data_IF_086849652988
#
_entry.id   IF_086849652988
#
_cell.length_a   1.000
_cell.length_b   1.000
_cell.length_c   1.000
_cell.angle_alpha   90.00
_cell.angle_beta   90.00
_cell.angle_gamma   90.00
#
_symmetry.space_group_name_H-M   'P 1'
#
loop_
_entity.id
_entity.type
_entity.pdbx_description
1 polymer ?
#
# COMPACT_ATOMS: atom_id res chain seq x y z
N UNK A 1 -2.00 24.84 -8.40
CA UNK A 1 -0.78 24.79 -9.86
C UNK A 1 -1.55 23.01 -10.30
N UNK A 2 -0.75 21.77 -9.46
CA UNK A 2 -0.50 20.87 -9.69
C UNK A 2 -1.81 20.00 -9.52
N UNK A 3 -2.78 20.96 -8.61
CA UNK A 3 -4.24 20.34 -8.91
C UNK A 3 -4.88 20.15 -10.19
N UNK A 4 -4.73 21.53 -10.69
CA UNK A 4 -5.62 21.76 -11.68
C UNK A 4 -5.19 21.25 -12.99
N UNK A 5 -3.37 20.61 -12.80
CA UNK A 5 -2.44 19.85 -13.97
C UNK A 5 -2.94 18.93 -13.72
N UNK A 6 -3.53 18.20 -12.61
CA UNK A 6 -4.05 16.53 -12.80
C UNK A 6 -5.45 15.97 -12.72
N UNK A 7 -6.16 17.53 -12.48
CA UNK A 7 -7.77 17.30 -12.59
C UNK A 7 -7.94 17.41 -14.28
N UNK A 8 -6.81 18.09 -15.73
CA UNK A 8 -6.79 17.99 -16.71
C UNK A 8 -6.54 16.61 -17.39
N UNK A 9 -5.76 15.64 -16.37
CA UNK A 9 -5.16 14.44 -16.86
C UNK A 9 -6.84 13.35 -16.39
N UNK A 10 -7.14 13.96 -15.14
CA UNK A 10 -8.78 13.19 -15.19
C UNK A 10 -9.69 13.19 -16.04
N UNK A 11 -9.81 14.32 -16.78
CA UNK A 11 -10.66 14.89 -17.69
C UNK A 11 -10.47 14.17 -18.95
N UNK A 12 -9.13 13.14 -19.37
CA UNK A 12 -9.19 12.29 -20.64
C UNK A 12 -10.46 10.88 -20.84
N UNK A 13 -10.26 10.97 -21.87
CA UNK A 13 -11.20 9.81 -21.95
C UNK A 13 -10.28 8.22 -21.33
N UNK A 14 -11.09 7.64 -21.82
CA UNK A 14 -10.39 6.11 -21.06
C UNK A 14 -11.36 4.74 -21.93
N UNK A 15 -10.80 3.61 -22.28
CA UNK A 15 -11.63 2.50 -22.17
C UNK A 15 -12.56 2.31 -21.24
N UNK A 16 -14.27 2.46 -21.50
CA UNK A 16 -15.15 2.00 -20.66
C UNK A 16 -15.15 3.30 -19.78
N UNK A 17 -14.75 4.28 -19.65
CA UNK A 17 -13.97 5.44 -18.62
C UNK A 17 -13.60 4.47 -17.52
N UNK A 18 -12.94 3.74 -17.48
CA UNK A 18 -12.52 2.78 -16.25
C UNK A 18 -11.55 3.66 -15.67
N UNK A 19 -10.57 4.61 -16.44
CA UNK A 19 -9.92 5.50 -15.58
C UNK A 19 -8.62 4.96 -14.81
N UNK A 20 -8.00 3.62 -14.96
CA UNK A 20 -7.04 3.03 -15.20
C UNK A 20 -5.58 3.85 -14.27
N UNK A 21 -5.72 5.16 -14.83
CA UNK A 21 -4.34 5.72 -14.48
C UNK A 21 -4.35 6.16 -12.88
N UNK A 22 -3.40 5.92 -12.21
CA UNK A 22 -2.80 6.49 -10.68
C UNK A 22 -1.57 7.46 -10.89
N UNK A 23 -1.71 8.85 -10.50
CA UNK A 23 -0.40 9.60 -10.73
C UNK A 23 -0.19 10.12 -9.34
N UNK A 24 0.98 9.59 -8.73
CA UNK A 24 2.01 9.87 -7.89
C UNK A 24 2.70 11.03 -7.66
N UNK A 25 2.40 11.87 -7.06
CA UNK A 25 3.27 13.48 -7.05
C UNK A 25 4.40 13.04 -6.13
N UNK A 26 5.64 13.34 -6.78
CA UNK A 26 6.89 13.21 -5.99
C UNK A 26 7.70 14.51 -5.94
N UNK A 27 7.81 15.32 -4.82
CA UNK A 27 8.53 16.39 -3.86
C UNK A 27 9.52 16.52 -3.45
N UNK A 28 9.35 15.24 -2.22
CA UNK A 28 10.58 14.88 -1.64
C UNK A 28 11.87 14.82 -2.44
N UNK A 29 12.83 15.58 -2.30
CA UNK A 29 13.93 15.40 -2.60
C UNK A 29 15.15 14.39 -2.86
N UNK A 30 15.01 13.79 -1.56
CA UNK A 30 15.82 11.96 -1.71
C UNK A 30 14.96 11.35 -2.34
N UNK A 31 13.57 11.15 -2.90
CA UNK A 31 12.50 10.16 -3.33
C UNK A 31 13.11 10.79 -4.78
N UNK A 32 12.94 12.23 -5.20
CA UNK A 32 13.30 12.37 -6.51
C UNK A 32 14.99 11.28 -6.94
N UNK A 33 15.59 12.11 -6.20
CA UNK A 33 17.41 11.35 -6.32
C UNK A 33 17.60 10.13 -6.34
N UNK A 34 16.39 9.58 -5.69
CA UNK A 34 16.49 7.61 -5.65
C UNK A 34 16.08 6.94 -7.27
N UNK A 35 14.59 7.81 -7.61
CA UNK A 35 14.03 7.46 -9.06
C UNK A 35 15.26 8.09 -9.84
N UNK A 36 15.83 9.18 -9.74
CA UNK A 36 16.77 9.82 -10.96
C UNK A 36 18.09 8.34 -10.59
N UNK A 37 18.32 8.38 -9.61
CA UNK A 37 19.40 6.42 -10.21
C UNK A 37 18.82 5.61 -10.88
N UNK A 38 17.77 5.19 -11.00
CA UNK A 38 16.77 4.20 -11.91
C UNK A 38 17.19 4.43 -13.21
N UNK A 39 17.83 5.64 -13.74
CA UNK A 39 17.61 6.23 -14.97
C UNK A 39 19.36 5.58 -15.89
N UNK A 40 20.13 5.91 -14.67
CA UNK A 40 21.28 5.62 -15.20
C UNK A 40 22.47 6.39 -16.16
N UNK A 41 22.68 6.70 -17.29
CA UNK A 41 23.65 7.02 -18.36
C UNK A 41 22.04 8.27 -19.19
N UNK A 42 20.99 7.97 -19.02
CA UNK A 42 19.56 8.48 -19.58
C UNK A 42 20.26 10.67 -19.18
N UNK A 43 19.98 11.08 -20.19
CA UNK A 43 20.25 12.51 -19.59
C UNK A 43 19.01 13.19 -18.88
N UNK A 44 17.81 13.01 -19.04
CA UNK A 44 16.35 13.19 -17.82
C UNK A 44 17.09 12.86 -16.71
N UNK A 45 18.07 12.36 -15.90
CA UNK A 45 18.48 12.21 -14.49
C UNK A 45 18.73 13.56 -13.94
N UNK A 46 19.11 14.65 -14.59
CA UNK A 46 19.19 15.78 -14.14
C UNK A 46 17.24 16.52 -13.78
N UNK A 47 17.10 16.60 -15.13
CA UNK A 47 16.07 17.05 -15.42
C UNK A 47 14.83 16.42 -13.99
N UNK A 48 14.89 14.84 -13.33
CA UNK A 48 14.27 14.18 -12.29
C UNK A 48 14.31 15.09 -10.94
N UNK A 49 16.17 14.95 -10.74
CA UNK A 49 16.43 15.79 -9.68
C UNK A 49 16.29 16.80 -9.23
N UNK A 50 16.37 17.84 -10.40
CA UNK A 50 16.22 19.67 -10.47
C UNK A 50 14.46 20.04 -10.66
N UNK A 51 13.55 18.95 -11.09
CA UNK A 51 12.46 19.44 -11.35
C UNK A 51 11.38 19.66 -9.70
N UNK A 52 10.74 21.01 -9.72
CA UNK A 52 10.15 20.91 -8.37
C UNK A 52 9.28 19.62 -8.54
N UNK A 53 8.42 19.23 -8.53
CA UNK A 53 7.91 18.00 -8.68
C UNK A 53 8.20 17.17 -10.06
N UNK A 54 8.25 15.84 -9.49
CA UNK A 54 7.75 14.71 -10.56
C UNK A 54 6.65 13.48 -10.51
N UNK A 55 6.12 13.88 -11.41
CA UNK A 55 4.73 12.81 -11.82
C UNK A 55 4.98 11.86 -12.20
N UNK A 56 5.31 10.24 -11.23
CA UNK A 56 4.65 9.10 -11.74
C UNK A 56 3.68 8.52 -12.29
N UNK A 57 3.61 8.09 -13.85
CA UNK A 57 1.94 7.91 -14.18
C UNK A 57 2.25 6.07 -13.78
N UNK A 58 1.06 5.66 -13.38
CA UNK A 58 0.71 4.39 -13.17
C UNK A 58 -0.40 3.67 -13.47
N UNK A 59 -0.94 2.13 -13.94
CA UNK A 59 -2.02 2.07 -14.18
C UNK A 59 -1.87 0.74 -13.55
N UNK A 60 -3.70 0.93 -13.47
CA UNK A 60 -4.29 -0.54 -13.12
C UNK A 60 -4.30 -1.64 -14.26
N UNK A 61 -3.38 -2.62 -14.52
CA UNK A 61 -3.53 -3.70 -15.47
C UNK A 61 -5.01 -4.51 -14.97
N UNK A 62 -5.51 -4.93 -16.74
CA UNK A 62 -6.99 -5.99 -16.30
C UNK A 62 -7.75 -5.08 -16.08
N UNK A 63 -7.83 -3.67 -16.44
CA UNK A 63 -9.01 -2.60 -16.22
C UNK A 63 -9.48 -2.46 -17.28
N UNK A 64 -8.09 -1.41 -17.96
CA UNK A 64 -8.69 -0.78 -19.62
C UNK A 64 -8.62 -2.32 -20.22
N UNK A 65 -9.60 -2.46 -21.66
CA UNK A 65 -9.72 -3.80 -22.21
C UNK A 65 -10.33 -5.01 -21.95
N UNK A 66 -10.60 -4.94 -20.36
CA UNK A 66 -11.11 -6.09 -19.76
C UNK A 66 -12.75 -5.95 -19.69
N UNK A 67 -13.38 -7.24 -20.06
CA UNK A 67 -14.93 -7.21 -19.76
C UNK A 67 -15.10 -8.70 -18.43
N UNK A 68 -15.60 -8.14 -17.33
CA UNK A 68 -15.54 -9.62 -16.91
C UNK A 68 -14.37 -9.96 -16.38
N UNK A 69 -13.46 -9.67 -16.16
CA UNK A 69 -12.01 -10.07 -16.07
C UNK A 69 -11.50 -10.89 -17.09
N UNK A 70 -12.35 -10.90 -18.62
CA UNK A 70 -11.46 -11.41 -19.51
C UNK A 70 -11.17 -10.48 -20.46
N UNK A 71 -10.01 -10.53 -21.35
CA UNK A 71 -9.15 -9.18 -22.34
C UNK A 71 -11.29 -9.24 -23.49
N UNK A 72 -11.39 -7.62 -23.95
CA UNK A 72 -12.38 -7.67 -24.63
C UNK A 72 -11.78 -7.99 -26.09
N UNK A 73 -10.84 -7.69 -26.45
CA UNK A 73 -10.43 -7.90 -27.63
C UNK A 73 -8.51 -8.68 -27.44
N UNK A 74 -8.16 -9.29 -28.74
CA UNK A 74 -7.07 -9.29 -29.16
C UNK A 74 -6.34 -8.89 -28.95
N UNK A 75 -6.21 -7.52 -28.35
CA UNK A 75 -5.09 -6.38 -27.92
C UNK A 75 -4.80 -6.83 -26.39
N UNK A 76 -5.16 -7.37 -25.78
CA UNK A 76 -5.27 -7.04 -24.46
C UNK A 76 -5.75 -5.96 -23.53
N UNK A 77 -4.98 -5.70 -22.81
CA UNK A 77 -4.71 -4.61 -21.95
C UNK A 77 -4.32 -2.94 -23.29
N UNK A 78 -5.26 -1.97 -22.46
CA UNK A 78 -5.14 -0.99 -22.99
C UNK A 78 -4.54 0.27 -22.41
N UNK A 79 -4.04 0.05 -21.46
CA UNK A 79 -3.78 0.96 -20.16
C UNK A 79 -3.02 2.38 -20.76
N UNK A 80 -1.70 1.41 -21.49
CA UNK A 80 -0.79 2.51 -21.83
C UNK A 80 -1.39 3.31 -23.06
N UNK A 81 -2.63 3.20 -23.80
CA UNK A 81 -3.47 3.92 -24.42
C UNK A 81 -4.25 5.33 -23.82
N UNK A 82 -4.66 4.70 -22.58
CA UNK A 82 -5.75 5.51 -21.43
C UNK A 82 -4.68 6.68 -20.35
N UNK A 83 -3.53 5.88 -20.27
CA UNK A 83 -2.42 6.55 -19.71
C UNK A 83 -1.46 7.53 -20.58
N UNK A 84 -1.52 7.01 -21.71
CA UNK A 84 -0.95 8.57 -22.47
C UNK A 84 -1.99 9.75 -22.80
N UNK A 85 -3.36 9.64 -22.92
CA UNK A 85 -4.36 10.35 -23.45
C UNK A 85 -5.17 11.72 -21.75
N UNK A 86 -4.64 10.73 -20.73
CA UNK A 86 -3.99 11.26 -19.26
C UNK A 86 -3.32 12.22 -19.56
N UNK A 87 -2.04 11.70 -19.68
CA UNK A 87 -0.65 12.30 -19.43
C UNK A 87 -0.72 13.23 -21.11
N UNK A 88 -1.40 13.11 -21.86
CA UNK A 88 -1.45 14.33 -22.86
C UNK A 88 -1.99 15.84 -22.53
N UNK A 89 -3.46 15.32 -21.59
CA UNK A 89 -3.86 16.50 -21.03
C UNK A 89 -3.01 17.13 -19.89
N UNK A 90 -2.73 16.49 -19.35
CA UNK A 90 -1.54 16.90 -18.22
C UNK A 90 -0.35 17.86 -18.96
N UNK A 91 0.33 17.63 -19.92
CA UNK A 91 1.15 18.19 -20.21
C UNK A 91 1.05 19.15 -20.92
N UNK A 92 -0.62 19.50 -21.78
CA UNK A 92 -0.67 20.51 -22.17
C UNK A 92 -1.36 21.40 -21.48
N UNK A 93 -2.25 21.31 -20.61
CA UNK A 93 -2.27 22.00 -19.30
C UNK A 93 -1.14 22.94 -18.15
N UNK A 94 -0.37 21.78 -18.40
CA UNK A 94 1.41 22.40 -17.67
C UNK A 94 1.70 23.24 -18.63
N UNK A 95 1.79 23.13 -19.73
CA UNK A 95 1.80 23.99 -20.92
C UNK A 95 1.91 25.27 -20.81
N UNK A 96 -0.21 25.38 -21.04
CA UNK A 96 -0.79 26.65 -20.33
C UNK A 96 -0.41 27.24 -19.67
N UNK A 97 -0.01 27.15 -18.67
CA UNK A 97 0.13 27.49 -17.31
C UNK A 97 1.81 27.95 -17.29
N UNK A 98 2.46 27.97 -18.34
CA UNK A 98 3.80 28.58 -18.60
C UNK A 98 4.62 27.28 -18.04
N UNK A 99 4.45 26.54 -17.72
CA UNK A 99 5.49 25.08 -16.59
C UNK A 99 6.21 24.25 -18.17
N UNK A 100 7.38 23.88 -18.11
CA UNK A 100 7.78 23.10 -18.91
C UNK A 100 7.73 21.64 -18.16
N UNK A 101 7.85 20.69 -19.43
CA UNK A 101 7.77 19.15 -19.13
C UNK A 101 8.81 18.14 -19.75
N UNK A 102 9.03 17.61 -19.33
CA UNK A 102 9.93 16.10 -20.16
C UNK A 102 8.82 14.48 -19.70
N UNK A 103 8.72 13.75 -20.78
CA UNK A 103 8.44 12.71 -20.48
C UNK A 103 9.62 11.30 -20.45
N UNK A 104 9.97 10.97 -19.37
CA UNK A 104 10.95 10.02 -19.20
C UNK A 104 10.18 8.10 -19.47
N UNK A 105 10.20 8.24 -20.25
CA UNK A 105 10.02 5.79 -20.07
C UNK A 105 11.51 5.46 -20.20
N UNK A 106 12.46 5.71 -20.36
CA UNK A 106 13.76 4.89 -20.22
C UNK A 106 14.28 4.86 -18.84
N UNK A 107 14.19 4.01 -17.68
CA UNK A 107 14.42 3.86 -16.59
C UNK A 107 14.19 2.41 -16.21
N UNK A 108 15.16 1.82 -15.01
CA UNK A 108 14.89 0.62 -14.63
C UNK A 108 13.92 0.16 -13.32
N UNK A 109 12.76 -0.07 -14.40
CA UNK A 109 11.64 0.02 -13.66
C UNK A 109 11.50 -1.05 -12.29
N UNK A 110 12.24 -2.52 -11.82
CA UNK A 110 12.01 -3.00 -11.13
C UNK A 110 13.10 -1.88 -9.76
N UNK A 111 13.84 -1.26 -10.28
CA UNK A 111 14.44 -0.20 -9.18
C UNK A 111 13.77 0.73 -8.65
N UNK A 112 12.38 1.49 -9.47
CA UNK A 112 11.71 2.51 -8.88
C UNK A 112 10.76 1.90 -8.44
N UNK A 113 10.48 0.74 -8.01
CA UNK A 113 9.56 -0.38 -7.50
C UNK A 113 9.45 -0.36 -6.40
N UNK A 114 8.92 0.59 -5.53
CA UNK A 114 8.99 0.00 -3.84
C UNK A 114 7.96 -0.75 -3.10
N UNK A 115 6.97 -0.94 -4.18
CA UNK A 115 5.62 -1.39 -3.93
C UNK A 115 5.85 -2.89 -4.59
N UNK A 116 6.03 -3.88 -4.43
CA UNK A 116 6.30 -4.98 -4.97
C UNK A 116 4.92 -6.01 -5.39
N UNK A 117 3.86 -5.80 -4.76
CA UNK A 117 2.44 -6.48 -4.80
C UNK A 117 1.69 -5.87 -3.59
N UNK A 118 0.19 -5.61 -3.79
CA UNK A 118 -0.40 -5.92 -2.40
C UNK A 118 -2.00 -6.40 -2.83
N UNK A 119 -2.24 -6.86 -1.69
CA UNK A 119 -3.78 -7.64 -1.74
C UNK A 119 -5.14 -7.48 -0.68
N UNK A 120 -5.81 -6.98 -1.15
CA UNK A 120 -6.94 -6.71 -0.54
C UNK A 120 -7.96 -7.33 -0.16
N UNK A 121 -8.64 -7.47 0.95
CA UNK A 121 -9.40 -8.36 1.02
C UNK A 121 -10.82 -7.72 1.55
N UNK A 122 -11.90 -7.54 1.18
CA UNK A 122 -13.15 -7.34 2.09
C UNK A 122 -14.26 -8.38 2.61
N UNK A 123 -14.53 -9.13 3.52
CA UNK A 123 -15.76 -9.66 4.22
C UNK A 123 -16.78 -8.74 4.86
N UNK A 124 -17.23 -7.22 4.55
CA UNK A 124 -17.49 -6.55 5.31
C UNK A 124 -19.37 -6.68 4.96
N UNK A 125 -19.61 -7.52 3.59
CA UNK A 125 -20.88 -7.81 3.67
C UNK A 125 -21.48 -8.90 5.05
N UNK A 126 -20.53 -9.91 4.86
CA UNK A 126 -20.84 -10.49 6.03
C UNK A 126 -20.61 -9.61 7.24
N UNK A 127 -19.45 -9.49 7.59
CA UNK A 127 -19.40 -9.03 8.95
C UNK A 127 -18.72 -8.05 9.58
N UNK A 128 -19.61 -7.05 8.64
CA UNK A 128 -19.41 -5.68 9.02
C UNK A 128 -19.92 -5.06 10.74
N UNK A 129 -20.96 -6.01 11.28
CA UNK A 129 -21.62 -5.81 12.40
C UNK A 129 -20.66 -6.66 13.66
N UNK A 130 -19.33 -7.42 13.57
CA UNK A 130 -18.58 -7.78 14.30
C UNK A 130 -18.18 -6.69 14.96
N UNK A 131 -18.70 -5.25 15.07
CA UNK A 131 -18.32 -4.48 15.23
C UNK A 131 -19.24 -3.35 14.79
N UNK A 132 -19.84 -3.16 16.07
CA UNK A 132 -20.91 -1.96 16.11
C UNK A 132 -20.59 -0.67 16.57
N UNK A 133 -22.13 0.25 16.68
CA UNK A 133 -22.45 1.40 18.12
C UNK A 133 -23.65 1.20 18.48
N UNK A 134 -23.33 1.42 20.06
CA UNK A 134 -24.61 0.80 20.65
C UNK A 134 -24.57 1.58 21.93
N UNK A 135 -25.21 1.23 22.74
CA UNK A 135 -25.42 1.29 24.62
C UNK A 135 -24.31 1.23 25.27
N UNK A 136 -24.17 1.99 26.36
CA UNK A 136 -23.24 1.26 27.73
C UNK A 136 -23.10 0.51 27.82
N UNK A 137 -22.45 -0.67 28.24
CA UNK A 137 -22.21 -2.35 29.01
C UNK A 137 -22.48 -2.05 30.73
N UNK A 138 -22.10 -0.51 31.10
CA UNK A 138 -21.97 -0.44 32.64
C UNK A 138 -23.96 -0.03 32.47
N UNK A 139 -24.50 -0.67 33.33
CA UNK A 139 -25.97 -0.66 33.74
C UNK A 139 -26.24 0.69 34.15
N UNK A 140 -25.20 1.51 35.02
CA UNK A 140 -25.58 2.58 35.80
C UNK A 140 -24.81 3.95 34.55
N UNK A 141 -24.98 3.71 33.33
CA UNK A 141 -24.53 4.78 32.38
C UNK A 141 -26.56 5.49 32.78
N UNK A 142 -26.47 6.54 33.01
CA UNK A 142 -27.71 7.55 32.45
C UNK A 142 -27.73 8.27 31.30
N UNK A 143 -26.95 8.14 30.49
CA UNK A 143 -26.76 9.10 28.80
C UNK A 143 -27.00 8.01 28.04
N UNK A 144 -27.05 8.91 26.58
CA UNK A 144 -27.65 8.08 25.57
C UNK A 144 -25.98 8.36 24.27
N UNK A 145 -25.01 7.94 24.92
CA UNK A 145 -23.94 7.93 23.91
C UNK A 145 -23.81 6.67 23.75
N UNK A 146 -23.44 6.69 22.22
CA UNK A 146 -22.86 6.02 21.53
C UNK A 146 -21.90 5.31 21.56
N UNK A 147 -21.55 4.02 22.05
CA UNK A 147 -20.41 3.60 21.92
C UNK A 147 -19.93 2.06 21.36
N UNK A 148 -18.30 2.39 21.15
CA UNK A 148 -17.73 1.00 20.02
C UNK A 148 -17.96 -0.34 20.94
N UNK A 149 -19.17 -1.59 19.78
CA UNK A 149 -19.13 -2.32 20.79
C UNK A 149 -18.44 -3.66 19.82
N UNK A 150 -18.14 -4.59 20.17
CA UNK A 150 -17.72 -5.57 19.38
C UNK A 150 -17.78 -7.02 19.91
N UNK A 151 -17.88 -8.20 18.75
CA UNK A 151 -17.59 -9.48 19.58
C UNK A 151 -16.10 -9.65 19.01
N UNK A 152 -15.39 -9.18 20.49
CA UNK A 152 -14.16 -9.88 20.67
C UNK A 152 -13.68 -10.80 19.98
N UNK A 153 -14.20 -12.43 20.41
CA UNK A 153 -13.51 -13.59 20.02
C UNK A 153 -13.84 -13.92 18.60
N UNK A 154 -14.95 -13.44 18.19
CA UNK A 154 -15.36 -13.37 16.50
C UNK A 154 -14.33 -12.87 15.74
N UNK A 155 -13.67 -11.71 16.09
CA UNK A 155 -12.93 -10.70 15.07
C UNK A 155 -11.08 -11.61 15.80
N UNK A 156 -10.99 -11.94 17.10
CA UNK A 156 -9.97 -12.51 16.92
C UNK A 156 -9.77 -13.84 16.10
N UNK A 157 -10.25 -14.62 16.52
CA UNK A 157 -10.62 -15.43 15.45
C UNK A 157 -10.99 -15.54 13.76
N UNK A 158 -11.04 -14.57 13.67
CA UNK A 158 -11.31 -13.86 11.75
C UNK A 158 -10.34 -13.61 11.61
N UNK A 159 -9.11 -12.51 12.45
CA UNK A 159 -8.14 -11.83 11.63
C UNK A 159 -7.04 -12.94 11.75
N UNK A 160 -7.04 -13.70 13.03
CA UNK A 160 -5.65 -14.82 13.03
C UNK A 160 -6.02 -15.75 11.45
N UNK A 161 -7.18 -15.71 11.55
CA UNK A 161 -7.48 -17.02 10.23
C UNK A 161 -6.89 -16.21 8.88
N UNK A 162 -7.27 -15.20 8.45
CA UNK A 162 -7.76 -14.14 7.35
C UNK A 162 -5.97 -13.66 6.67
N UNK A 163 -5.56 -12.66 7.83
CA UNK A 163 -4.56 -11.35 7.76
C UNK A 163 -3.30 -12.34 7.13
N UNK A 164 -2.97 -13.62 7.75
CA UNK A 164 -1.75 -14.51 7.61
C UNK A 164 -2.27 -14.98 5.85
N UNK A 165 -3.58 -15.44 5.09
CA UNK A 165 -3.46 -15.91 4.50
C UNK A 165 -3.80 -14.77 3.39
N UNK A 166 -4.13 -13.61 3.53
CA UNK A 166 -3.69 -12.27 2.69
C UNK A 166 -2.14 -11.63 2.21
N UNK A 167 -1.46 -11.91 3.55
CA UNK A 167 0.16 -11.82 3.31
C UNK A 167 0.60 -12.76 2.33
N UNK A 168 0.19 -14.06 2.62
CA UNK A 168 0.92 -15.13 1.99
C UNK A 168 0.50 -14.57 -0.12
N UNK A 169 -0.94 -14.14 -0.05
CA UNK A 169 -1.07 -14.08 -1.27
C UNK A 169 -0.39 -12.70 -2.05
N UNK A 170 0.00 -11.84 -1.04
CA UNK A 170 0.92 -11.28 -1.25
C UNK A 170 2.11 -11.20 -1.83
N UNK A 171 2.72 -12.09 -0.86
CA UNK A 171 4.04 -12.27 -1.36
C UNK A 171 4.15 -13.24 -2.67
N UNK A 172 2.93 -14.63 -2.43
CA UNK A 172 3.05 -15.54 -3.94
C UNK A 172 2.46 -14.28 -5.27
N UNK A 173 2.07 -13.35 -4.97
CA UNK A 173 1.55 -12.51 -6.49
C UNK A 173 3.41 -11.78 -6.11
N UNK A 174 4.08 -11.36 -5.35
CA UNK A 174 5.53 -10.89 -5.47
C UNK A 174 6.66 -11.90 -6.14
N UNK A 175 6.38 -12.97 -6.06
CA UNK A 175 7.13 -14.12 -6.68
C UNK A 175 8.23 -14.49 -5.24
N UNK A 176 7.64 -14.43 -4.07
CA UNK A 176 9.05 -14.15 -3.22
C UNK A 176 8.39 -15.05 -1.84
N UNK A 177 9.17 -15.52 -1.01
CA UNK A 177 8.51 -16.70 0.10
C UNK A 177 8.88 -15.50 1.47
N UNK A 178 8.42 -16.35 2.70
CA UNK A 178 8.36 -15.15 3.91
C UNK A 178 9.97 -15.26 4.18
N UNK A 179 11.17 -16.41 3.55
CA UNK A 179 12.12 -16.72 3.89
C UNK A 179 12.44 -15.08 3.37
N UNK A 180 12.45 -14.69 2.31
CA UNK A 180 12.54 -13.46 1.82
C UNK A 180 12.39 -12.13 2.80
N UNK A 181 11.37 -12.01 3.61
CA UNK A 181 11.00 -11.03 4.41
C UNK A 181 11.70 -10.63 5.02
N UNK A 182 12.78 -9.26 5.06
CA UNK A 182 13.16 -8.83 6.38
C UNK A 182 12.31 -8.62 8.06
N UNK A 183 11.17 -7.90 7.41
CA UNK A 183 10.30 -7.19 8.36
C UNK A 183 9.05 -7.54 8.47
N UNK A 184 8.02 -7.97 9.18
CA UNK A 184 6.57 -7.43 9.03
C UNK A 184 5.79 -6.81 10.22
N UNK A 185 5.72 -6.11 8.86
CA UNK A 185 4.67 -4.54 9.81
C UNK A 185 3.47 -4.87 10.10
N UNK A 186 2.96 -5.11 10.90
CA UNK A 186 1.65 -5.30 11.50
C UNK A 186 0.53 -4.11 12.30
N UNK A 187 -0.44 -4.21 11.61
CA UNK A 187 -1.60 -3.22 12.87
C UNK A 187 -1.73 -3.91 13.89
N UNK A 188 -1.33 -2.94 14.97
CA UNK A 188 -1.18 -3.49 16.31
C UNK A 188 -2.64 -3.04 16.97
N UNK A 189 -3.36 -4.14 17.15
CA UNK A 189 -4.75 -3.81 17.81
C UNK A 189 -4.88 -4.78 19.57
N UNK A 190 -4.06 -5.53 19.46
CA UNK A 190 -3.38 -6.88 20.57
C UNK A 190 -2.77 -7.33 20.52
N UNK A 191 -1.38 -7.38 21.43
CA UNK A 191 -0.05 -7.77 21.14
C UNK A 191 -0.23 -9.50 21.35
N UNK A 192 -1.45 -10.19 21.66
CA UNK A 192 -1.47 -11.43 21.61
C UNK A 192 -2.31 -11.83 20.59
N UNK A 193 -3.34 -11.01 19.78
CA UNK A 193 -3.71 -11.23 18.41
C UNK A 193 -2.34 -11.37 17.23
N UNK A 194 -1.40 -10.26 17.46
CA UNK A 194 -0.59 -9.78 16.69
C UNK A 194 0.49 -11.05 17.02
N UNK A 195 1.12 -11.89 17.73
CA UNK A 195 1.80 -12.83 17.68
C UNK A 195 1.36 -13.91 16.68
N UNK A 196 -0.12 -14.19 17.21
CA UNK A 196 -1.22 -15.44 17.22
C UNK A 196 -1.00 -15.19 15.36
N UNK A 197 -1.48 -14.06 14.38
CA UNK A 197 -1.18 -13.95 13.65
C UNK A 197 0.27 -14.32 12.65
N UNK A 198 1.19 -13.97 13.30
CA UNK A 198 2.79 -14.31 13.06
C UNK A 198 2.87 -15.58 13.20
N UNK A 199 2.24 -16.49 14.06
CA UNK A 199 2.81 -17.62 13.93
C UNK A 199 1.81 -18.34 13.00
N UNK A 200 0.39 -18.21 12.61
CA UNK A 200 -0.13 -18.66 12.02
C UNK A 200 0.47 -18.27 10.50
N UNK A 201 1.18 -17.20 10.01
CA UNK A 201 1.78 -16.70 9.02
C UNK A 201 3.09 -17.98 8.59
N UNK A 202 3.72 -17.91 9.54
CA UNK A 202 5.26 -19.04 9.83
C UNK A 202 4.75 -20.29 9.06
N UNK A 203 3.64 -20.77 10.33
CA UNK A 203 3.13 -22.02 9.69
C UNK A 203 2.66 -22.36 8.38
N UNK A 204 2.57 -21.47 7.93
CA UNK A 204 1.82 -21.48 6.27
C UNK A 204 3.06 -22.00 5.20
N UNK A 205 4.29 -21.87 5.87
CA UNK A 205 5.38 -21.67 4.96
C UNK A 205 6.10 -22.89 5.87
N UNK A 206 5.79 -23.26 6.62
CA UNK A 206 6.34 -24.49 7.88
C UNK A 206 7.84 -24.20 7.97
N UNK A 207 7.38 -23.17 8.45
CA UNK A 207 8.89 -22.60 9.41
C UNK A 207 8.53 -22.41 10.46
N UNK A 208 9.12 -23.54 11.24
CA UNK A 208 9.00 -23.69 12.84
C UNK A 208 9.74 -22.22 13.91
N UNK A 209 10.83 -21.60 13.34
CA UNK A 209 11.34 -21.16 14.03
C UNK A 209 11.28 -19.29 13.61
N UNK A 210 10.84 -18.32 14.38
CA UNK A 210 10.52 -17.40 14.54
C UNK A 210 11.02 -16.53 14.59
N UNK A 211 11.91 -15.56 13.64
CA UNK A 211 12.93 -14.74 13.94
C UNK A 211 12.42 -13.61 15.12
N UNK A 212 13.07 -13.56 16.22
CA UNK A 212 12.79 -12.75 17.58
C UNK A 212 12.36 -11.51 17.50
N UNK A 213 12.87 -10.68 16.07
CA UNK A 213 13.05 -9.03 15.68
C UNK A 213 12.33 -8.72 14.69
N UNK A 214 11.76 -9.79 13.76
CA UNK A 214 10.71 -9.91 12.31
C UNK A 214 9.75 -8.68 12.52
N UNK A 215 8.96 -9.46 13.83
CA UNK A 215 7.73 -8.07 14.00
C UNK A 215 8.23 -7.21 15.02
N UNK A 216 8.68 -5.63 14.50
CA UNK A 216 8.50 -5.16 15.42
C UNK A 216 7.37 -4.60 16.39
N UNK A 217 7.39 -4.40 17.67
CA UNK A 217 6.09 -4.10 18.29
C UNK A 217 6.16 -3.01 19.56
N UNK A 218 5.26 -2.18 19.62
CA UNK A 218 5.16 -0.96 19.89
C UNK A 218 3.69 -0.47 20.66
N UNK A 219 2.81 -1.62 20.44
CA UNK A 219 1.38 -1.61 21.31
C UNK A 219 1.45 -1.24 22.64
N UNK A 220 2.55 -1.99 23.28
CA UNK A 220 2.56 -1.81 24.82
C UNK A 220 3.37 -0.59 25.42
N UNK A 221 3.47 0.36 24.94
CA UNK A 221 3.71 2.03 24.80
C UNK A 221 2.95 2.61 24.75
N UNK A 222 2.76 2.77 23.06
CA UNK A 222 1.97 3.00 22.07
C UNK A 222 0.65 3.25 21.89
N UNK A 223 -0.06 1.98 22.76
CA UNK A 223 -1.36 1.59 22.52
C UNK A 223 -1.65 1.31 21.12
N UNK A 224 -2.80 0.85 20.81
CA UNK A 224 -3.35 0.90 19.85
C UNK A 224 -3.90 2.16 18.95
N UNK A 225 -3.07 2.79 18.43
CA UNK A 225 -3.24 3.74 17.34
C UNK A 225 -4.00 3.78 16.04
N UNK A 226 -4.74 2.37 15.54
CA UNK A 226 -5.79 1.99 14.63
C UNK A 226 -4.58 2.94 13.50
N UNK A 227 -5.18 3.03 12.55
CA UNK A 227 -4.53 3.93 11.03
C UNK A 227 -3.01 4.38 11.24
N UNK A 228 -2.53 5.00 12.18
CA UNK A 228 -0.88 5.37 12.66
C UNK A 228 -0.13 4.02 12.37
N UNK A 229 -0.60 2.76 13.22
CA UNK A 229 0.55 2.28 13.78
C UNK A 229 1.46 1.49 12.96
N UNK A 230 0.80 1.79 11.70
CA UNK A 230 1.81 1.47 10.68
C UNK A 230 2.94 2.40 10.12
N UNK A 231 2.25 3.40 9.78
CA UNK A 231 3.48 4.95 9.28
C UNK A 231 4.24 5.25 10.98
N UNK A 232 3.47 5.21 11.89
CA UNK A 232 4.42 5.51 13.14
C UNK A 232 5.40 4.24 13.23
N UNK A 233 4.77 2.69 13.04
CA UNK A 233 6.34 1.37 13.13
C UNK A 233 7.62 1.63 12.24
N UNK A 234 7.15 2.16 10.92
CA UNK A 234 7.69 2.36 10.01
C UNK A 234 9.05 3.91 10.13
N UNK A 235 8.53 4.80 10.60
CA UNK A 235 9.46 5.67 11.25
C UNK A 235 9.83 5.59 12.45
N UNK A 236 9.72 5.30 13.22
CA UNK A 236 10.57 4.53 14.34
C UNK A 236 11.57 3.72 13.59
N UNK A 237 11.30 2.81 13.23
CA UNK A 237 12.40 1.55 12.16
C UNK A 237 13.71 2.50 11.65
N UNK A 238 12.89 3.69 10.17
CA UNK A 238 14.14 3.92 9.62
C UNK A 238 14.12 5.38 10.27
N UNK A 239 13.83 5.82 11.66
CA UNK A 239 14.68 6.51 12.59
C UNK A 239 15.74 5.66 13.80
N UNK A 240 15.94 4.72 13.50
CA UNK A 240 16.65 3.49 14.59
C UNK A 240 16.36 3.81 16.11
N UNK A 241 14.98 4.25 16.23
CA UNK A 241 14.27 4.17 17.48
C UNK A 241 14.15 2.92 18.10
N UNK A 242 13.63 1.82 17.24
CA UNK A 242 13.43 0.46 17.71
C UNK A 242 14.76 0.00 17.69
N UNK A 243 15.17 -0.66 18.95
CA UNK A 243 16.67 -1.38 18.80
C UNK A 243 16.56 -2.66 18.33
N UNK A 244 17.20 -3.27 17.61
CA UNK A 244 17.80 -4.34 16.82
C UNK A 244 16.65 -4.54 15.54
N UNK A 245 15.52 -3.24 15.07
CA UNK A 245 14.67 -3.25 13.98
C UNK A 245 15.73 -2.76 13.63
N UNK A 246 16.23 -2.92 12.01
CA UNK A 246 16.26 -1.87 10.89
C UNK A 246 16.22 -2.36 9.76
N UNK A 247 15.91 -1.73 9.00
CA UNK A 247 15.24 -1.82 7.07
C UNK A 247 16.81 -1.16 6.44
N UNK A 248 16.87 -1.76 5.61
CA UNK A 248 18.19 -1.46 4.64
C UNK A 248 17.78 -1.11 3.33
N UNK A 249 17.89 -0.25 1.90
CA UNK A 249 17.57 -0.42 0.70
C UNK A 249 18.11 -1.60 0.27
N UNK A 250 16.95 -2.12 -0.46
CA UNK A 250 17.12 -3.53 -1.00
C UNK A 250 16.34 -4.48 -0.05
N UNK A 251 16.29 -4.72 1.31
CA UNK A 251 15.58 -5.35 2.17
C UNK A 251 13.61 -5.33 1.74
N UNK A 252 13.14 -6.66 1.92
CA UNK A 252 11.86 -6.71 1.57
C UNK A 252 10.76 -6.80 3.27
N UNK A 253 9.80 -5.38 3.26
CA UNK A 253 9.16 -5.56 4.38
C UNK A 253 7.74 -5.95 3.92
N UNK A 254 6.87 -6.50 4.51
CA UNK A 254 5.23 -7.09 4.50
C UNK A 254 4.58 -6.17 5.57
N UNK A 255 3.46 -5.65 5.07
CA UNK A 255 2.64 -4.27 5.76
C UNK A 255 1.58 -5.31 5.49
N UNK A 256 0.74 -5.57 6.87
CA UNK A 256 -0.62 -6.24 7.01
C UNK A 256 -1.17 -5.35 7.91
N UNK A 257 -2.68 -5.11 7.77
CA UNK A 257 -3.67 -4.38 8.31
C UNK A 257 -4.89 -4.94 8.04
N UNK A 258 -5.80 -5.02 9.79
CA UNK A 258 -6.98 -5.42 9.23
C UNK A 258 -7.59 -4.10 10.10
N UNK A 259 -8.84 -3.48 9.48
CA UNK A 259 -9.64 -2.58 9.65
C UNK A 259 -10.85 -3.35 10.47
N UNK A 260 -11.41 -1.88 10.61
CA UNK A 260 -13.17 -2.12 10.88
C UNK A 260 -13.81 -2.33 9.96
N UNK A 261 -14.88 -3.56 9.81
CA UNK A 261 -15.72 -3.39 8.66
C UNK A 261 -15.05 -5.13 8.22
N UNK A 262 -14.37 -5.40 8.74
CA UNK A 262 -12.83 -7.08 8.00
C UNK A 262 -12.70 -6.48 6.58
N UNK A 263 -11.93 -5.59 6.51
CA UNK A 263 -11.01 -4.93 5.23
C UNK A 263 -10.21 -5.41 5.80
N UNK A 264 -8.99 -6.20 5.48
CA UNK A 264 -7.38 -6.49 5.33
C UNK A 264 -6.93 -6.16 4.15
N UNK A 265 -5.82 -5.43 4.41
CA UNK A 265 -4.57 -4.91 3.21
C UNK A 265 -3.92 -5.84 3.53
N UNK A 266 -2.33 -6.34 2.71
CA UNK A 266 -1.51 -6.42 2.70
C UNK A 266 -0.55 -6.06 1.58
N UNK A 267 0.63 -5.16 1.66
CA UNK A 267 1.42 -4.59 0.75
C UNK A 267 2.95 -5.71 1.20
N UNK A 268 3.74 -5.57 0.16
CA UNK A 268 5.28 -6.48 -0.04
C UNK A 268 5.88 -5.09 -0.68
N UNK A 269 6.65 -4.80 0.05
CA UNK A 269 7.51 -3.55 -0.36
C UNK A 269 8.85 -4.14 -0.26
N UNK A 270 9.63 -3.30 -1.41
CA UNK A 270 11.19 -3.44 -1.52
C UNK A 270 11.28 -2.08 -0.82
N UNK A 271 12.38 -1.98 0.52
CA UNK A 271 12.99 -0.75 0.43
C UNK A 271 14.14 -0.57 -0.19
N UNK A 272 13.66 1.14 -0.63
CA UNK A 272 14.35 1.80 -1.35
C UNK A 272 15.57 2.36 -0.60
#
# INVERSE_FOLDING_TARGET
>A
TIELVLEAARWAPSWANTQCWRFIVVRDSNIKLELASTLGDNPATDAIGNAPVVIVACAELGKSGYYQGKPATDKGDWYMFDVALAMQNLVLTAHSLGLGTVHVGRFETEKAAGILSHTTRSDTFESAFLLWVGKSNNPNHEGNELFIKMHGHEIYKYSVRTVPKTVKQSLDTAGLSLTDVKMVLIHQANEKMDIAILERLFKLYDIKKIPEHIMPMTISWLGNSSVATLPTLLDLVQRGKLKNHKLRSGDIAVFASVGAGMNINSMVYRML
#
